data_IF_746237273558
#
_entry.id   IF_746237273558
#
_cell.length_a   1.000
_cell.length_b   1.000
_cell.length_c   1.000
_cell.angle_alpha   90.00
_cell.angle_beta   90.00
_cell.angle_gamma   90.00
#
_symmetry.space_group_name_H-M   'P 1'
#
loop_
_entity.id
_entity.type
_entity.pdbx_description
1 polymer ?
#
# COMPACT_ATOMS: atom_id res chain seq x y z
N UNK A 1 -12.72 -19.76 -20.19
CA UNK A 1 -12.28 -20.01 -18.78
C UNK A 1 -12.13 -18.39 -18.41
N UNK A 2 -12.23 -18.56 -17.32
CA UNK A 2 -12.43 -16.92 -16.26
C UNK A 2 -10.76 -16.57 -16.32
N UNK A 3 -10.68 -15.65 -16.98
CA UNK A 3 -9.23 -15.24 -16.05
C UNK A 3 -9.21 -14.57 -14.73
N UNK A 4 -8.68 -15.35 -14.16
CA UNK A 4 -8.77 -14.24 -12.78
C UNK A 4 -7.72 -13.42 -12.60
N UNK A 5 -8.90 -12.01 -12.71
CA UNK A 5 -8.53 -10.90 -12.72
C UNK A 5 -8.26 -10.81 -11.24
N UNK A 6 -6.97 -10.22 -10.72
CA UNK A 6 -6.58 -10.41 -9.39
C UNK A 6 -6.59 -8.58 -8.74
N UNK A 7 -7.75 -8.67 -8.46
CA UNK A 7 -8.45 -7.00 -7.62
C UNK A 7 -8.22 -7.40 -6.11
N UNK A 8 -7.75 -8.46 -5.53
CA UNK A 8 -8.07 -8.55 -4.12
C UNK A 8 -6.84 -6.84 -3.96
N UNK A 9 -7.12 -6.85 -2.63
CA UNK A 9 -6.79 -5.48 -2.47
C UNK A 9 -5.19 -6.03 -1.81
N UNK A 10 -4.28 -4.55 -2.07
CA UNK A 10 -2.97 -4.75 -2.15
C UNK A 10 -2.56 -4.08 -0.61
N UNK A 11 -2.18 -4.86 0.52
CA UNK A 11 -2.22 -5.04 1.87
C UNK A 11 -0.57 -4.44 1.90
N UNK A 12 -0.23 -3.92 2.38
CA UNK A 12 0.98 -2.65 2.79
C UNK A 12 1.08 -3.20 4.23
N UNK A 13 2.20 -3.60 5.00
CA UNK A 13 2.38 -3.78 6.46
C UNK A 13 3.39 -2.77 6.85
N UNK A 14 3.42 -1.75 7.74
CA UNK A 14 4.88 -0.81 7.77
C UNK A 14 4.35 -0.78 9.30
N UNK A 15 5.42 -0.22 10.47
CA UNK A 15 5.54 0.28 11.59
C UNK A 15 5.34 1.59 11.85
N UNK A 16 4.30 1.77 12.83
CA UNK A 16 3.87 3.00 13.33
C UNK A 16 4.99 4.15 13.48
N UNK A 17 6.58 3.78 13.74
CA UNK A 17 7.59 4.46 13.86
C UNK A 17 8.14 5.11 12.10
N UNK A 18 7.76 4.26 11.32
CA UNK A 18 8.05 4.84 10.20
C UNK A 18 6.78 5.35 9.23
N UNK A 19 6.04 5.82 9.62
CA UNK A 19 4.61 6.18 9.11
C UNK A 19 4.27 7.30 9.58
N UNK A 20 5.05 8.34 9.37
CA UNK A 20 5.11 10.00 9.31
C UNK A 20 4.32 10.30 8.21
N UNK A 21 4.05 11.94 8.40
CA UNK A 21 3.39 12.14 7.48
C UNK A 21 4.14 12.50 6.25
N UNK A 22 5.41 12.86 5.89
CA UNK A 22 5.89 12.88 4.94
C UNK A 22 5.94 11.17 3.73
N UNK A 23 6.01 10.60 5.04
CA UNK A 23 6.49 8.82 4.32
C UNK A 23 4.72 8.96 4.15
N UNK A 24 3.93 9.52 4.46
CA UNK A 24 2.31 8.75 3.90
C UNK A 24 2.10 9.60 2.69
N UNK A 25 2.57 10.86 2.73
CA UNK A 25 2.62 11.60 1.24
C UNK A 25 3.04 10.94 -0.04
N UNK A 26 4.41 10.26 0.47
CA UNK A 26 5.31 9.75 -0.62
C UNK A 26 4.81 8.51 -1.20
N UNK A 27 3.85 8.23 -0.29
CA UNK A 27 3.33 6.47 -0.35
C UNK A 27 2.29 6.79 -1.20
N UNK A 28 1.00 7.53 -0.85
CA UNK A 28 0.39 7.84 -1.87
C UNK A 28 0.71 8.50 -3.38
N UNK A 29 1.49 9.33 -3.18
CA UNK A 29 2.05 9.87 -4.70
C UNK A 29 2.66 8.45 -5.21
N UNK A 30 3.11 7.29 -5.09
CA UNK A 30 3.50 6.69 -5.45
C UNK A 30 3.13 5.72 -5.66
N UNK A 31 1.71 5.37 -5.02
CA UNK A 31 0.41 4.59 -5.44
C UNK A 31 -0.45 5.05 -6.63
N UNK A 32 -0.29 6.64 -6.63
CA UNK A 32 -0.98 7.25 -7.69
C UNK A 32 -0.34 7.07 -9.23
N UNK A 33 0.86 6.58 -9.16
CA UNK A 33 1.24 6.47 -10.31
C UNK A 33 1.38 5.32 -10.98
N UNK A 34 0.53 4.43 -10.43
CA UNK A 34 0.24 3.07 -10.70
C UNK A 34 -1.41 2.60 -10.55
N UNK A 35 -1.97 3.21 -11.52
CA UNK A 35 -3.43 3.29 -10.99
C UNK A 35 -3.67 1.90 -11.79
N UNK A 36 -4.71 1.23 -11.05
CA UNK A 36 -5.48 0.09 -11.15
C UNK A 36 -6.79 -0.01 -10.33
N UNK A 37 -7.26 -1.44 -10.26
CA UNK A 37 -8.76 -1.95 -9.95
C UNK A 37 -8.39 -2.38 -8.33
N UNK A 38 -6.90 -2.52 -8.02
CA UNK A 38 -7.16 -2.88 -6.48
C UNK A 38 -7.05 -1.66 -5.40
N UNK A 39 -8.04 -2.19 -4.32
CA UNK A 39 -7.42 -1.49 -3.50
C UNK A 39 -6.54 -1.64 -2.58
N UNK A 40 -6.19 -0.32 -1.94
CA UNK A 40 -5.11 -0.61 -1.21
C UNK A 40 -5.77 -0.31 0.57
N UNK A 41 -4.60 -1.15 1.19
CA UNK A 41 -5.03 -1.48 2.55
C UNK A 41 -3.78 -1.24 3.23
N UNK A 42 -3.55 -0.65 4.43
CA UNK A 42 -2.59 -0.34 5.47
C UNK A 42 -2.20 -0.85 6.27
N UNK A 43 -2.09 -1.60 7.08
CA UNK A 43 -1.50 -2.50 8.29
C UNK A 43 -0.34 -1.73 9.22
N UNK A 44 -0.98 -0.47 9.87
CA UNK A 44 0.03 -0.18 10.98
C UNK A 44 0.41 -0.82 11.91
N UNK A 45 1.71 -1.63 12.51
CA UNK A 45 1.82 -2.11 13.24
C UNK A 45 2.60 -0.84 14.54
N UNK A 46 1.87 -1.22 15.79
CA UNK A 46 2.68 -0.20 16.79
C UNK A 46 2.89 -1.09 18.24
N UNK A 47 3.32 -0.52 19.27
CA UNK A 47 3.39 -1.33 19.99
C UNK A 47 2.27 -2.22 20.82
N UNK A 48 0.92 -1.45 20.72
CA UNK A 48 -0.19 -1.63 21.38
C UNK A 48 -0.84 -2.53 20.88
N UNK A 49 -0.67 -3.11 19.62
CA UNK A 49 -1.17 -4.05 18.20
C UNK A 49 -1.02 -3.48 16.87
N UNK A 50 -2.01 -4.06 16.03
CA UNK A 50 -2.27 -3.72 14.55
C UNK A 50 -3.26 -2.70 14.09
N UNK A 51 -3.39 -1.88 13.07
CA UNK A 51 -4.81 -1.29 12.55
C UNK A 51 -4.40 -0.93 11.19
N UNK A 52 -5.39 -1.25 10.53
CA UNK A 52 -5.51 -1.97 9.50
C UNK A 52 -6.41 -0.29 8.73
N UNK A 53 -6.30 0.20 7.77
CA UNK A 53 -6.91 1.35 7.16
C UNK A 53 -6.58 0.89 5.91
N UNK A 54 -7.77 1.38 5.58
CA UNK A 54 -7.85 1.17 4.08
C UNK A 54 -8.40 2.96 3.23
N UNK A 55 -7.54 3.07 2.37
CA UNK A 55 -7.31 4.07 1.17
C UNK A 55 -8.34 3.68 -0.11
N UNK A 56 -9.48 3.86 0.31
CA UNK A 56 -10.50 3.58 -0.28
C UNK A 56 -10.19 4.25 -1.71
N UNK A 57 -10.13 5.83 -1.65
CA UNK A 57 -9.76 6.68 -2.82
C UNK A 57 -8.46 6.15 -3.75
N UNK A 58 -8.02 5.44 -3.45
CA UNK A 58 -6.86 4.91 -4.41
C UNK A 58 -7.36 3.64 -4.48
N UNK A 59 -6.64 2.97 -6.03
CA UNK A 59 -6.78 2.08 -6.97
C UNK A 59 -5.19 2.08 -7.79
N UNK A 60 -4.96 0.60 -7.39
CA UNK A 60 -3.94 0.43 -7.89
C UNK A 60 -3.75 -0.49 -8.81
N UNK A 61 -2.74 -0.79 -9.38
CA UNK A 61 -2.43 -2.19 -10.56
C UNK A 61 -1.29 -3.02 -9.24
N UNK A 62 -1.56 -3.73 -8.79
CA UNK A 62 -1.03 -4.51 -8.34
C UNK A 62 0.86 -5.32 -9.11
N UNK A 63 1.29 -4.95 -9.31
CA UNK A 63 2.69 -5.11 -10.41
C UNK A 63 4.02 -5.65 -9.39
N UNK A 64 4.95 -6.12 -9.54
CA UNK A 64 5.78 -6.26 -8.77
C UNK A 64 6.81 -4.86 -8.55
N UNK A 65 6.46 -3.80 -9.72
CA UNK A 65 7.39 -2.87 -9.53
C UNK A 65 7.22 -2.22 -8.87
N UNK A 66 6.05 -2.20 -8.42
CA UNK A 66 4.90 -1.11 -7.14
C UNK A 66 5.59 -1.74 -6.14
N UNK A 67 5.31 -3.06 -5.55
CA UNK A 67 5.75 -3.68 -4.93
C UNK A 67 6.91 -3.42 -4.06
N UNK A 68 7.92 -3.45 -5.43
CA UNK A 68 9.49 -3.16 -5.03
C UNK A 68 9.77 -1.68 -4.75
N UNK A 69 9.03 -0.79 -5.18
CA UNK A 69 8.81 0.77 -4.76
C UNK A 69 8.87 0.74 -3.45
N UNK A 70 7.44 0.37 -3.32
CA UNK A 70 6.87 0.24 -2.22
C UNK A 70 7.96 0.03 -0.79
N UNK A 71 8.51 -1.33 -0.87
CA UNK A 71 9.32 -1.84 -0.43
C UNK A 71 10.71 -1.19 -0.04
N UNK A 72 11.25 -0.23 -1.14
CA UNK A 72 12.23 0.37 -0.98
C UNK A 72 11.95 1.76 -0.07
N UNK A 73 10.84 2.58 -0.34
CA UNK A 73 10.38 3.33 0.02
C UNK A 73 10.26 3.39 1.91
N UNK A 74 9.50 2.14 2.18
CA UNK A 74 9.54 2.00 3.88
C UNK A 74 10.66 1.10 4.49
N UNK A 75 12.05 0.94 3.77
CA UNK A 75 12.80 0.75 4.49
C UNK A 75 14.14 1.34 4.64
N UNK A 76 13.52 2.73 4.73
CA UNK A 76 14.62 3.49 4.70
C UNK A 76 14.24 3.81 6.89
#
# INVERSE_FOLDING_TARGET
MIENLDISPLRISVDEEKLDKKNLVLLKELLEKFPGLSSVELEVNSKSGSKLLELKEIKVKKTNQLKNEISALLAK
#
